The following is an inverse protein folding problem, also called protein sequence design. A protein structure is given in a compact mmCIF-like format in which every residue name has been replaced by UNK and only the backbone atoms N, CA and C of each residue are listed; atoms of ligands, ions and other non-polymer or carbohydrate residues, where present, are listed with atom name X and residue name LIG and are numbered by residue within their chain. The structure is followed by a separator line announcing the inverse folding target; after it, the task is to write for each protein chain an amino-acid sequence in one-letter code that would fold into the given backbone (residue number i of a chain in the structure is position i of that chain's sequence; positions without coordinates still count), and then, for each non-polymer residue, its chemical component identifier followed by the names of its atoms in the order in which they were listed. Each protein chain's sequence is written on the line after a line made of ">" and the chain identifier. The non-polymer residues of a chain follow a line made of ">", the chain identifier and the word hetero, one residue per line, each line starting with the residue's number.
data_IF_913195503503
#
_entry.id   IF_913195503503
#
_cell.length_a   1.000
_cell.length_b   1.000
_cell.length_c   1.000
_cell.angle_alpha   90.00
_cell.angle_beta   90.00
_cell.angle_gamma   90.00
#
_symmetry.space_group_name_H-M   'P 1'
#
loop_
_entity.id
_entity.type
_entity.pdbx_description
1 polymer ?
#
# COMPACT_ATOMS: atom_id res chain seq x y z
N UNK A 1 -4.30 -14.19 5.38
CA UNK A 1 -3.69 -14.31 3.69
C UNK A 1 -5.04 -14.87 3.33
N UNK A 2 -5.46 -15.93 3.54
CA UNK A 2 -6.78 -16.15 2.90
C UNK A 2 -8.17 -14.81 2.93
N UNK A 3 -8.27 -14.85 4.60
CA UNK A 3 -9.22 -14.22 4.65
C UNK A 3 -9.42 -12.56 4.08
N UNK A 4 -8.39 -12.10 3.73
CA UNK A 4 -7.53 -10.95 3.60
C UNK A 4 -7.92 -11.09 2.12
N UNK A 5 -7.46 -12.11 1.33
CA UNK A 5 -7.64 -12.08 -0.23
C UNK A 5 -9.54 -12.19 -0.83
N UNK A 6 -10.30 -12.68 0.49
CA UNK A 6 -11.37 -13.10 0.28
C UNK A 6 -12.60 -11.93 0.80
N UNK A 7 -11.82 -11.50 1.51
CA UNK A 7 -12.32 -9.82 1.65
C UNK A 7 -12.08 -9.00 1.01
N UNK A 8 -11.02 -8.86 0.55
CA UNK A 8 -10.30 -7.89 -0.81
C UNK A 8 -11.67 -8.35 -2.09
N UNK A 9 -12.23 -9.76 -2.26
CA UNK A 9 -12.69 -9.57 -3.59
C UNK A 9 -14.16 -10.02 -3.20
N UNK A 10 -14.15 -9.50 -2.31
CA UNK A 10 -16.10 -9.51 -1.65
C UNK A 10 -16.34 -8.01 -1.39
N UNK A 11 -14.73 -7.32 -1.08
CA UNK A 11 -15.32 -5.68 -0.92
C UNK A 11 -15.22 -4.99 -2.42
N UNK A 12 -14.98 -5.45 -3.53
CA UNK A 12 -13.94 -4.61 -4.06
C UNK A 12 -14.81 -3.61 -5.23
N UNK A 13 -16.47 -4.54 -5.62
CA UNK A 13 -16.71 -3.12 -5.79
C UNK A 13 -17.60 -1.60 -4.95
N UNK A 14 -17.43 -2.36 -4.07
CA UNK A 14 -18.23 -0.79 -3.06
C UNK A 14 -17.04 -0.39 -2.90
N UNK A 15 -15.58 -0.93 -2.90
CA UNK A 15 -14.58 0.37 -3.19
C UNK A 15 -13.84 1.00 -4.09
N UNK A 16 -14.65 0.15 -4.85
CA UNK A 16 -14.36 1.21 -6.65
C UNK A 16 -15.73 2.23 -6.47
N UNK A 17 -16.30 1.95 -6.12
CA UNK A 17 -17.85 2.99 -6.10
C UNK A 17 -17.43 4.02 -5.17
N UNK A 18 -16.77 3.61 -3.96
CA UNK A 18 -16.39 4.73 -2.63
C UNK A 18 -15.59 5.48 -2.93
N UNK A 19 -14.35 4.59 -3.61
CA UNK A 19 -13.29 5.09 -3.34
C UNK A 19 -12.91 5.77 -4.86
N UNK A 20 -13.08 5.40 -5.67
CA UNK A 20 -12.63 5.04 -7.24
C UNK A 20 -12.59 6.94 -7.94
N UNK A 21 -13.50 7.28 -6.85
CA UNK A 21 -13.61 8.99 -7.97
C UNK A 21 -12.18 9.38 -7.30
N UNK A 22 -11.89 9.45 -6.07
CA UNK A 22 -10.94 9.95 -5.09
C UNK A 22 -9.66 9.35 -5.54
N UNK A 23 -9.37 7.93 -6.09
CA UNK A 23 -8.19 7.70 -6.36
C UNK A 23 -7.69 8.01 -7.67
N UNK A 24 -9.11 8.40 -8.69
CA UNK A 24 -8.72 8.03 -10.28
C UNK A 24 -8.30 6.80 -10.38
N UNK A 25 -8.32 7.52 -12.00
CA UNK A 25 -8.40 6.13 -12.89
C UNK A 25 -7.04 5.56 -13.16
N UNK A 26 -6.01 6.36 -13.17
CA UNK A 26 -4.82 7.18 -13.40
C UNK A 26 -3.79 7.65 -12.48
N UNK A 27 -4.51 7.95 -11.18
CA UNK A 27 -3.97 8.55 -10.68
C UNK A 27 -3.04 7.84 -9.38
N UNK A 28 -2.08 8.75 -8.76
CA UNK A 28 -1.08 7.86 -7.86
C UNK A 28 -1.09 8.64 -6.28
N UNK A 29 -1.64 8.15 -5.24
CA UNK A 29 -1.97 8.46 -3.89
C UNK A 29 -1.60 7.61 -3.23
N UNK A 30 -0.40 8.20 -1.84
CA UNK A 30 0.21 7.23 -1.12
C UNK A 30 -0.88 6.85 0.37
N UNK A 31 -1.99 7.69 0.34
CA UNK A 31 -2.25 6.96 1.36
C UNK A 31 -3.89 8.27 1.58
N UNK A 32 -4.50 8.17 2.65
CA UNK A 32 -5.80 8.65 2.73
C UNK A 32 -5.21 10.65 2.62
N UNK A 33 -4.16 10.66 3.46
CA UNK A 33 -3.73 12.40 3.35
C UNK A 33 -4.01 12.50 1.76
N UNK A 34 -4.16 11.90 0.82
CA UNK A 34 -4.30 12.47 -0.44
C UNK A 34 -3.01 12.81 -1.31
N UNK A 35 -1.67 12.65 -0.71
CA UNK A 35 -0.20 12.46 -0.92
C UNK A 35 -0.05 12.14 -2.61
N UNK A 36 -0.17 13.08 -3.51
CA UNK A 36 0.66 12.49 -4.98
C UNK A 36 1.93 12.20 -5.07
N UNK A 37 2.55 11.13 -5.86
CA UNK A 37 3.57 11.10 -6.67
C UNK A 37 3.94 12.17 -7.15
N UNK A 38 3.04 12.90 -7.74
CA UNK A 38 3.83 14.06 -8.54
C UNK A 38 4.38 15.32 -7.66
N UNK A 39 4.04 14.87 -6.53
CA UNK A 39 4.85 16.25 -4.93
C UNK A 39 5.57 15.20 -4.40
N UNK A 40 5.82 13.60 -3.88
CA UNK A 40 6.63 13.26 -3.29
C UNK A 40 7.46 12.66 -3.76
N UNK A 41 7.46 12.42 -5.36
CA UNK A 41 8.71 11.71 -5.72
C UNK A 41 9.27 10.52 -5.30
N UNK A 42 8.95 9.66 -4.44
CA UNK A 42 9.45 8.49 -4.21
C UNK A 42 9.87 7.89 -5.01
N UNK A 43 9.04 7.16 -5.91
CA UNK A 43 9.21 6.58 -7.19
C UNK A 43 10.84 6.87 -7.45
N UNK A 44 10.73 8.41 -8.03
CA UNK A 44 12.05 8.86 -9.12
C UNK A 44 11.31 9.08 -10.16
N UNK A 45 12.71 8.59 -11.13
CA UNK A 45 12.54 8.86 -12.88
C UNK A 45 12.02 7.74 -13.17
N UNK A 46 10.73 7.28 -13.45
CA UNK A 46 10.25 5.85 -13.89
C UNK A 46 10.74 5.89 -15.82
N UNK A 47 10.51 6.69 -16.15
CA UNK A 47 10.65 7.07 -17.42
C UNK A 47 11.96 5.56 -18.24
N UNK A 48 11.61 4.43 -18.95
CA UNK A 48 11.85 3.84 -19.16
C UNK A 48 12.78 2.58 -18.69
N UNK A 49 11.75 2.84 -17.31
CA UNK A 49 12.29 1.45 -16.62
C UNK A 49 11.22 0.25 -15.86
N UNK A 50 11.64 -0.60 -16.07
CA UNK A 50 10.98 -2.10 -15.20
C UNK A 50 10.40 -1.53 -13.89
N UNK A 51 9.08 -1.41 -13.65
CA UNK A 51 8.10 -1.33 -12.53
C UNK A 51 7.61 -2.67 -11.91
N UNK A 52 7.41 -2.81 -10.91
CA UNK A 52 6.67 -3.54 -10.14
C UNK A 52 5.89 -2.86 -8.90
N UNK A 53 4.54 -2.96 -9.44
CA UNK A 53 3.39 -2.66 -7.85
C UNK A 53 2.79 -3.81 -7.55
N UNK A 54 2.93 -3.97 -6.18
CA UNK A 54 2.60 -4.77 -4.88
C UNK A 54 1.04 -4.44 -4.59
N UNK A 55 0.11 -4.93 -4.41
CA UNK A 55 -1.52 -4.66 -4.11
C UNK A 55 -1.96 -3.76 -4.97
N UNK A 56 -1.92 -4.05 -6.26
CA UNK A 56 -2.78 -3.33 -7.10
C UNK A 56 -3.67 -2.58 -7.29
N UNK A 57 -4.68 -3.40 -6.37
CA UNK A 57 -5.80 -2.98 -6.77
C UNK A 57 -6.76 -3.27 -8.15
N UNK A 58 -7.08 -1.66 -8.18
CA UNK A 58 -7.79 -1.41 -9.81
C UNK A 58 -6.85 -0.91 -10.66
N UNK A 59 -5.50 -0.69 -10.28
CA UNK A 59 -3.90 -0.39 -11.01
C UNK A 59 -3.94 1.07 -11.22
N UNK A 60 -4.46 1.92 -10.63
CA UNK A 60 -4.14 3.39 -11.31
C UNK A 60 -3.18 3.73 -11.18
N UNK A 61 -2.08 3.26 -9.74
CA UNK A 61 -0.69 3.83 -9.76
C UNK A 61 0.05 3.00 -10.74
N UNK A 62 -0.14 1.76 -11.24
CA UNK A 62 0.47 1.04 -12.32
C UNK A 62 0.56 1.55 -13.77
N UNK A 63 -1.25 2.96 -14.41
CA UNK A 63 -1.41 3.28 -14.80
C UNK A 63 -0.68 4.87 -15.00
N UNK A 64 -0.70 4.84 -14.10
CA UNK A 64 0.44 6.51 -14.02
C UNK A 64 1.93 6.62 -14.30
N UNK A 65 2.57 4.87 -13.69
CA UNK A 65 3.63 4.82 -14.42
C UNK A 65 3.89 4.88 -15.85
N UNK A 66 2.74 3.94 -16.29
CA UNK A 66 2.73 3.83 -18.04
C UNK A 66 3.00 5.37 -18.67
N UNK A 67 1.94 5.89 -18.29
CA UNK A 67 1.72 7.65 -18.87
C UNK A 67 3.19 7.92 -18.58
N UNK A 68 3.60 7.47 -17.57
CA UNK A 68 5.12 8.45 -17.76
C UNK A 68 6.34 7.71 -18.35
N UNK A 69 5.72 6.87 -19.25
CA UNK A 69 6.76 6.10 -20.08
C UNK A 69 7.87 5.34 -19.77
N UNK A 70 7.18 4.83 -18.13
CA UNK A 70 7.71 2.97 -17.38
C UNK A 70 7.07 2.13 -17.77
N UNK A 71 7.68 1.01 -17.41
CA UNK A 71 6.90 -0.43 -17.96
C UNK A 71 6.45 -1.03 -16.61
N UNK A 72 5.30 -0.43 -16.25
CA UNK A 72 4.41 -1.39 -15.17
C UNK A 72 4.20 -2.74 -15.43
N UNK A 73 4.03 -3.54 -14.01
CA UNK A 73 3.60 -5.01 -13.89
C UNK A 73 2.89 -4.84 -12.79
N UNK A 74 1.56 -5.29 -12.78
CA UNK A 74 0.64 -5.06 -11.14
C UNK A 74 1.01 -6.58 -10.60
N UNK A 75 0.67 -6.72 -9.40
CA UNK A 75 -0.13 -7.72 -9.24
C UNK A 75 -1.05 -7.63 -7.67
N UNK A 76 -1.70 -8.17 -7.74
CA UNK A 76 -3.25 -8.43 -6.47
C UNK A 76 -3.55 -9.61 -6.23
N UNK A 77 -3.67 -9.62 -5.12
CA UNK A 77 -4.32 -11.15 -4.93
C UNK A 77 -6.26 -11.39 -4.42
N UNK A 78 -6.68 -10.13 -5.30
CA UNK A 78 -7.91 -9.93 -5.30
C UNK A 78 -7.86 -10.44 -7.15
N UNK A 79 -9.08 -11.13 -7.85
CA UNK A 79 -9.38 -11.39 -8.81
C UNK A 79 -10.27 -10.28 -8.97
N UNK A 80 -11.25 -10.08 -7.94
CA UNK A 80 -12.31 -8.76 -8.42
C UNK A 80 -11.58 -7.61 -8.88
N UNK A 81 -10.67 -6.85 -8.15
CA UNK A 81 -9.73 -5.99 -8.52
C UNK A 81 -9.39 -5.84 -9.58
N UNK A 82 -8.81 -7.33 -9.88
CA UNK A 82 -7.59 -6.94 -11.34
C UNK A 82 -9.18 -7.09 -12.49
N UNK A 83 -10.26 -8.15 -11.90
CA UNK A 83 -11.18 -7.23 -13.56
C UNK A 83 -11.49 -5.99 -13.38
N UNK A 84 -11.71 -5.11 -12.46
CA UNK A 84 -11.89 -3.79 -12.50
C UNK A 84 -10.13 -3.18 -13.32
N UNK A 85 -9.18 -3.56 -12.76
CA UNK A 85 -7.95 -3.51 -13.26
C UNK A 85 -8.22 -3.27 -14.99
N UNK A 86 -8.78 -4.66 -15.05
CA UNK A 86 -8.86 -4.95 -17.24
C UNK A 86 -10.29 -4.01 -18.21
N UNK A 87 -10.72 -3.63 -17.01
CA UNK A 87 -12.23 -2.99 -17.58
C UNK A 87 -11.84 -1.66 -17.75
N UNK A 88 -11.04 -0.82 -16.84
CA UNK A 88 -10.58 0.81 -16.75
C UNK A 88 -9.28 0.67 -17.95
N UNK A 89 -8.64 -0.30 -17.88
CA UNK A 89 -7.35 -0.44 -19.17
C UNK A 89 -8.43 -0.22 -20.36
N UNK A 90 -9.49 -0.87 -20.58
CA UNK A 90 -9.93 -1.11 -21.67
C UNK A 90 -10.99 0.13 -22.27
N UNK A 91 -11.07 0.91 -21.16
CA UNK A 91 -12.04 2.27 -20.93
C UNK A 91 -11.10 3.53 -21.54
N UNK A 92 -10.07 3.55 -20.76
CA UNK A 92 -9.08 4.06 -21.39
C UNK A 92 -8.25 3.95 -22.32
N UNK A 93 -8.60 2.59 -23.32
CA UNK A 93 -7.19 2.30 -24.49
C UNK A 93 -6.33 2.25 -24.19
N UNK A 94 -5.37 1.46 -22.53
CA UNK A 94 -4.64 1.27 -22.63
C UNK A 94 -4.34 -0.43 -21.94
N UNK A 95 -3.19 -1.07 -21.69
CA UNK A 95 -2.69 -2.15 -21.80
C UNK A 95 -1.89 -2.18 -20.08
N UNK A 96 -2.12 -2.17 -19.49
CA UNK A 96 -0.63 -3.17 -17.80
C UNK A 96 -0.85 -4.06 -17.75
N UNK A 97 0.16 -5.01 -18.08
CA UNK A 97 -0.10 -6.34 -17.63
C UNK A 97 -0.15 -6.68 -15.87
N UNK A 98 -0.60 -7.41 -15.72
CA UNK A 98 -1.48 -7.61 -14.16
C UNK A 98 -1.94 -9.17 -13.75
N UNK A 99 -0.81 -9.86 -12.91
CA UNK A 99 -1.10 -11.17 -12.52
C UNK A 99 -1.49 -11.32 -11.02
N UNK A 100 -2.93 -12.40 -10.79
CA UNK A 100 -3.21 -12.65 -9.74
C UNK A 100 -1.75 -13.32 -8.93
N UNK A 101 -1.62 -12.66 -8.21
CA UNK A 101 -0.29 -13.29 -7.03
C UNK A 101 -0.47 -12.83 -5.76
N UNK A 102 0.17 -13.19 -4.28
CA UNK A 102 0.66 -12.43 -3.69
C UNK A 102 1.76 -12.38 -3.51
N UNK A 103 1.88 -11.21 -2.63
CA UNK A 103 3.39 -10.68 -2.09
C UNK A 103 3.96 -11.40 -1.22
N UNK A 104 3.20 -12.48 -0.60
CA UNK A 104 4.46 -13.67 -0.13
C UNK A 104 5.70 -14.45 -0.73
N UNK A 105 4.73 -14.42 -2.11
CA UNK A 105 5.84 -15.15 -3.39
C UNK A 105 5.87 -14.36 -4.24
N UNK A 106 6.68 -13.19 -4.88
CA UNK A 106 6.32 -12.69 -6.08
C UNK A 106 7.25 -13.41 -7.22
N UNK A 107 6.00 -13.95 -8.09
CA UNK A 107 6.42 -14.52 -9.52
C UNK A 107 7.20 -14.29 -10.57
N UNK A 108 8.33 -13.47 -10.07
CA UNK A 108 8.97 -13.42 -11.11
C UNK A 108 10.84 -13.58 -10.63
N UNK A 109 11.53 -13.26 -11.78
CA UNK A 109 12.87 -13.83 -11.77
C UNK A 109 13.68 -13.05 -10.70
N UNK A 110 14.72 -13.68 -10.11
CA UNK A 110 15.75 -12.36 -9.94
C UNK A 110 16.23 -11.19 -10.88
N UNK A 111 16.20 -9.60 -10.19
CA UNK A 111 16.53 -8.66 -11.09
C UNK A 111 16.24 -8.01 -12.27
N UNK A 112 14.62 -8.42 -12.15
CA UNK A 112 13.35 -8.04 -12.92
C UNK A 112 13.18 -6.29 -12.95
N UNK A 113 13.33 -6.12 -12.22
CA UNK A 113 12.59 -4.55 -11.92
C UNK A 113 13.87 -3.51 -11.27
N UNK A 114 13.80 -2.14 -11.77
CA UNK A 114 14.76 -1.21 -11.26
C UNK A 114 13.33 -0.22 -10.13
N UNK A 115 12.40 -0.65 -10.12
CA UNK A 115 11.40 0.40 -9.49
C UNK A 115 10.29 -0.75 -8.61
N UNK A 116 10.39 -1.16 -7.35
CA UNK A 116 8.73 -2.18 -6.82
C UNK A 116 8.76 -0.71 -5.86
N UNK A 117 7.12 -1.15 -5.84
CA UNK A 117 6.17 0.04 -4.76
C UNK A 117 5.04 -0.69 -4.36
N UNK A 118 4.46 -0.25 -3.38
CA UNK A 118 3.51 -0.75 -2.89
C UNK A 118 2.60 0.22 -2.16
N UNK A 119 1.54 0.99 -2.81
CA UNK A 119 0.79 2.24 -2.46
C UNK A 119 -0.44 1.77 -1.60
N UNK A 120 0.20 1.84 -0.05
CA UNK A 120 -1.08 1.45 0.77
C UNK A 120 -1.66 -0.36 0.55
N UNK A 121 -1.09 -0.72 -0.41
CA UNK A 121 -1.89 -2.26 -0.99
C UNK A 121 -1.37 -3.51 -0.29
N UNK A 122 -0.55 -3.70 0.14
CA UNK A 122 0.07 -5.19 0.53
C UNK A 122 1.09 -5.21 1.95
N UNK A 123 1.81 -4.57 2.27
CA UNK A 123 2.78 -4.66 3.12
C UNK A 123 1.72 -5.02 4.66
N UNK A 124 1.16 -4.45 5.53
CA UNK A 124 0.31 -4.22 6.44
C UNK A 124 -0.84 -5.71 6.50
N UNK A 125 -0.79 -6.42 5.48
CA UNK A 125 -1.71 -7.05 5.34
C UNK A 125 -1.05 -8.54 5.61
N UNK A 126 0.31 -8.47 5.38
CA UNK A 126 1.22 -9.79 5.60
C UNK A 126 1.97 -9.94 6.90
N UNK A 127 1.64 -11.18 7.34
CA UNK A 127 2.44 -11.28 8.53
C UNK A 127 3.52 -12.17 8.84
N UNK A 128 4.04 -12.35 7.57
CA UNK A 128 5.54 -12.23 6.96
C UNK A 128 5.99 -10.65 6.25
N UNK A 129 5.93 -9.85 6.30
CA UNK A 129 6.63 -8.41 5.50
C UNK A 129 8.02 -8.31 5.38
N UNK A 130 8.96 -8.92 6.38
CA UNK A 130 10.28 -9.42 6.29
C UNK A 130 10.09 -10.37 5.03
N UNK A 131 9.55 -11.80 5.14
CA UNK A 131 9.93 -12.08 3.66
C UNK A 131 9.37 -11.32 2.34
N UNK A 132 8.12 -10.85 2.34
CA UNK A 132 8.12 -9.89 1.15
C UNK A 132 9.40 -9.27 0.86
N UNK A 133 9.94 -8.24 1.98
CA UNK A 133 10.93 -7.14 1.43
C UNK A 133 12.43 -8.22 1.32
N UNK A 134 12.84 -9.48 1.33
CA UNK A 134 13.72 -10.21 1.10
C UNK A 134 13.45 -10.32 -0.14
N UNK A 135 12.17 -11.00 -0.76
CA UNK A 135 11.86 -10.90 -2.16
C UNK A 135 11.63 -9.95 -3.25
N UNK A 136 11.33 -8.38 -2.37
CA UNK A 136 11.39 -7.75 -3.12
C UNK A 136 13.35 -7.35 -3.59
N UNK A 137 13.86 -7.36 -2.41
CA UNK A 137 15.72 -7.61 -2.66
C UNK A 137 16.40 -8.20 -3.93
N UNK A 138 15.03 -9.51 -3.91
CA UNK A 138 15.60 -10.42 -4.96
C UNK A 138 15.39 -10.08 -6.30
N UNK A 139 14.16 -9.44 -6.76
CA UNK A 139 13.81 -9.43 -8.11
C UNK A 139 14.30 -7.94 -8.09
N UNK A 140 14.95 -6.87 -7.30
CA UNK A 140 14.58 -5.74 -7.79
C UNK A 140 16.23 -5.75 -8.19
N UNK A 141 16.89 -5.18 -9.10
CA UNK A 141 18.21 -5.01 -9.61
C UNK A 141 18.93 -3.52 -8.35
N UNK A 142 20.41 -3.93 -8.37
CA UNK A 142 21.59 -3.53 -7.71
C UNK A 142 21.45 -2.16 -8.28
N UNK A 143 20.89 -1.12 -6.70
CA UNK A 143 20.97 0.22 -7.00
C UNK A 143 19.31 0.63 -7.25
N UNK A 144 18.26 -0.85 -7.07
CA UNK A 144 16.98 -0.44 -7.80
C UNK A 144 16.02 0.29 -6.40
N UNK A 145 15.01 0.70 -6.51
CA UNK A 145 14.54 1.43 -5.58
C UNK A 145 13.34 0.77 -5.02
N UNK A 146 12.57 1.21 -4.00
CA UNK A 146 11.97 0.18 -3.26
C UNK A 146 10.96 1.61 -2.41
N UNK A 147 9.76 1.74 -2.53
CA UNK A 147 9.19 2.32 -2.45
C UNK A 147 7.66 1.84 -1.79
N UNK A 148 7.16 2.20 -0.54
CA UNK A 148 5.78 1.83 0.10
C UNK A 148 5.12 2.96 1.21
N UNK A 149 3.59 2.42 1.11
CA UNK A 149 3.23 3.31 2.52
C UNK A 149 2.34 1.91 2.62
N UNK A 150 1.78 2.34 4.14
CA UNK A 150 1.33 1.62 5.47
C UNK A 150 0.98 2.63 6.04
N UNK A 151 -0.34 2.13 6.90
CA UNK A 151 -0.69 2.41 8.20
C UNK A 151 0.41 3.44 9.02
N UNK A 152 0.43 4.64 9.15
CA UNK A 152 1.19 4.62 10.42
C UNK A 152 1.05 3.80 11.78
N UNK A 153 2.83 3.66 12.01
CA UNK A 153 2.28 2.86 12.96
C UNK A 153 1.92 3.28 14.60
N UNK A 154 1.79 4.76 14.39
CA UNK A 154 1.21 5.23 16.04
C UNK A 154 -0.15 4.90 15.81
N UNK A 155 -0.95 5.01 14.78
CA UNK A 155 -2.19 4.68 14.50
C UNK A 155 -2.77 3.32 16.02
N UNK A 156 -2.11 2.25 15.56
CA UNK A 156 -2.27 1.38 16.95
C UNK A 156 -2.58 1.64 18.06
N UNK A 157 -2.08 2.91 18.60
CA UNK A 157 -2.15 3.24 20.19
C UNK A 157 -3.32 3.60 20.09
N UNK A 158 -4.38 4.09 18.91
CA UNK A 158 -6.19 4.44 19.18
C UNK A 158 -6.92 3.83 18.63
N UNK A 159 -8.29 4.08 19.30
CA UNK A 159 -9.27 3.19 19.06
C UNK A 159 -9.62 3.28 17.11
N UNK A 160 -9.89 2.41 16.56
CA UNK A 160 -10.66 2.60 15.40
C UNK A 160 -11.68 3.46 15.09
N UNK A 161 -11.63 4.97 15.40
CA UNK A 161 -12.83 5.78 15.68
C UNK A 161 -12.04 7.04 14.89
N UNK A 162 -12.74 7.99 14.08
CA UNK A 162 -12.85 9.14 13.08
C UNK A 162 -12.80 10.17 14.32
N UNK A 163 -13.43 9.91 15.35
CA UNK A 163 -13.71 11.21 16.21
C UNK A 163 -12.94 11.56 17.10
N UNK A 164 -13.45 12.45 18.54
CA UNK A 164 -13.06 12.59 19.43
C UNK A 164 -12.78 11.12 20.04
N UNK A 165 -13.48 10.37 20.13
CA UNK A 165 -12.86 9.42 21.04
C UNK A 165 -11.53 8.66 20.53
N UNK A 166 -11.26 8.64 19.38
CA UNK A 166 -10.13 7.91 17.96
C UNK A 166 -9.20 8.72 18.78
N UNK A 167 -9.10 9.85 19.66
CA UNK A 167 -7.91 10.79 20.21
C UNK A 167 -7.11 10.13 21.66
N UNK A 168 -7.65 9.31 22.58
CA UNK A 168 -7.22 9.22 23.51
C UNK A 168 -6.44 7.06 22.89
N UNK A 169 -4.90 7.45 23.14
CA UNK A 169 -3.93 6.80 23.36
C UNK A 169 -4.35 5.35 24.47
N UNK A 170 -5.37 3.56 23.96
CA UNK A 170 -5.42 2.80 24.94
C UNK A 170 -5.09 1.42 24.32
N UNK A 171 -3.85 1.57 23.55
CA UNK A 171 -3.21 0.53 23.04
C UNK A 171 -1.68 0.89 23.72
N UNK A 172 -0.55 -0.18 23.76
CA UNK A 172 0.49 -0.09 23.40
C UNK A 172 0.83 -0.22 22.23
N UNK A 173 2.22 1.02 21.69
CA UNK A 173 2.64 1.15 20.81
C UNK A 173 3.50 -0.26 20.52
N UNK A 174 4.26 -1.24 21.28
CA UNK A 174 4.51 -2.22 21.60
C UNK A 174 4.13 -3.50 21.19
N UNK A 175 2.77 -3.05 21.33
CA UNK A 175 1.96 -4.60 20.92
C UNK A 175 2.00 -5.51 19.13
N UNK A 176 2.45 -6.08 18.89
CA UNK A 176 2.37 -6.65 17.60
C UNK A 176 1.63 -7.51 17.44
N UNK A 177 0.01 -7.52 18.20
CA UNK A 177 -0.89 -8.63 18.16
C UNK A 177 -1.83 -8.12 16.89
N UNK A 178 -1.84 -8.85 16.23
CA UNK A 178 -2.80 -8.28 14.80
C UNK A 178 -4.07 -7.68 15.19
N UNK A 179 -4.40 -7.03 14.35
CA UNK A 179 -5.99 -6.49 14.88
C UNK A 179 -6.58 -7.51 13.15
N UNK A 180 -7.33 -8.03 14.06
CA UNK A 180 -8.45 -8.90 13.41
C UNK A 180 -9.68 -9.00 12.91
N UNK A 181 -10.64 -8.37 12.20
CA UNK A 181 -11.80 -8.53 11.88
C UNK A 181 -12.49 -9.86 11.85
N UNK A 182 -13.79 -10.25 11.76
CA UNK A 182 -14.46 -11.23 12.23
C UNK A 182 -16.08 -10.91 11.44
N UNK A 183 -16.86 -11.63 11.37
CA UNK A 183 -17.97 -11.81 10.49
C UNK A 183 -18.86 -12.28 11.71
N UNK A 184 -19.76 -10.86 11.90
CA UNK A 184 -20.65 -11.44 12.85
C UNK A 184 -21.60 -12.45 13.21
N UNK A 185 -21.24 -12.96 12.13
CA UNK A 185 -22.88 -14.00 12.17
C UNK A 185 -22.37 -15.43 11.64
N UNK A 186 -20.76 -15.41 11.49
CA UNK A 186 -19.93 -16.71 11.56
C UNK A 186 -18.89 -17.09 11.51
N UNK A 187 -18.26 -15.98 12.37
CA UNK A 187 -17.29 -16.05 13.08
C UNK A 187 -15.90 -15.99 12.71
N UNK A 188 -16.12 -16.20 11.53
CA UNK A 188 -14.73 -16.29 10.62
C UNK A 188 -14.33 -14.88 9.98
N UNK A 189 -12.50 -14.95 10.56
CA UNK A 189 -11.73 -13.95 10.18
C UNK A 189 -12.29 -12.72 8.61
N UNK A 190 -12.64 -12.15 8.38
CA UNK A 190 -12.76 -11.63 7.50
C UNK A 190 -11.19 -10.97 6.96
N UNK A 191 -11.05 -10.06 7.72
CA UNK A 191 -9.77 -9.09 7.26
C UNK A 191 -8.54 -9.08 8.69
N UNK A 192 -7.49 -8.97 8.59
CA UNK A 192 -6.49 -9.09 9.08
C UNK A 192 -5.39 -8.14 8.65
N UNK A 193 -4.56 -6.82 9.94
CA UNK A 193 -3.69 -6.22 9.55
C UNK A 193 -2.89 -6.59 10.95
N UNK A 194 -1.02 -6.07 10.46
CA UNK A 194 -0.12 -6.58 11.37
C UNK A 194 0.28 -5.26 11.36
N UNK A 195 0.65 -4.37 12.92
CA UNK A 195 1.18 -3.82 13.30
C UNK A 195 2.51 -4.08 13.81
N UNK A 196 3.79 -3.09 13.15
CA UNK A 196 4.97 -3.27 13.03
C UNK A 196 5.48 -1.47 13.22
N UNK A 197 6.17 -1.56 14.22
CA UNK A 197 6.74 -0.12 14.51
C UNK A 197 7.64 0.15 13.60
N UNK A 198 7.82 1.45 13.63
CA UNK A 198 8.82 2.63 12.36
C UNK A 198 10.14 1.76 12.66
N UNK A 199 10.57 1.28 14.11
CA UNK A 199 12.12 0.49 14.11
C UNK A 199 11.62 -0.78 13.42
N UNK A 200 10.76 -1.00 13.52
CA UNK A 200 10.82 -2.91 12.84
C UNK A 200 10.64 -2.88 10.96
N UNK A 201 10.22 -1.30 10.64
CA UNK A 201 10.67 -1.44 9.41
C UNK A 201 11.50 -0.93 8.70
N UNK A 202 12.52 0.05 9.58
CA UNK A 202 13.65 0.64 8.99
C UNK A 202 14.46 -0.80 9.65
N UNK A 203 14.47 -1.56 10.55
CA UNK A 203 15.63 -2.39 10.73
C UNK A 203 15.18 -3.99 9.67
N UNK A 204 14.13 -3.93 8.91
CA UNK A 204 13.58 -4.52 8.37
C UNK A 204 14.63 -4.52 6.74
N UNK A 205 14.00 -3.47 6.28
CA UNK A 205 14.93 -2.84 5.32
C UNK A 205 16.39 -3.04 5.39
N UNK A 206 17.17 -2.75 6.41
CA UNK A 206 18.35 -2.61 6.78
C UNK A 206 19.14 -3.83 6.53
N UNK A 207 18.08 -4.99 7.15
CA UNK A 207 18.60 -6.63 7.37
C UNK A 207 18.60 -6.87 6.08
N UNK A 208 17.64 -6.80 5.27
CA UNK A 208 17.54 -7.10 3.65
C UNK A 208 18.25 -6.15 2.49
N UNK A 209 19.93 -5.46 2.75
CA UNK A 209 20.57 -4.89 2.21
C UNK A 209 19.67 -3.62 1.41
N UNK A 210 18.94 -2.78 2.01
CA UNK A 210 18.28 -1.78 1.84
C UNK A 210 19.14 -1.16 2.36
N UNK A 211 19.46 0.09 1.90
CA UNK A 211 19.46 1.84 2.55
C UNK A 211 18.07 3.03 2.43
N UNK A 212 17.57 3.06 3.64
CA UNK A 212 16.69 3.92 4.02
C UNK A 212 16.87 5.63 3.22
N UNK A 213 16.45 6.01 2.62
CA UNK A 213 16.82 7.67 1.53
C UNK A 213 15.87 8.27 2.23
N UNK A 214 14.82 7.67 2.25
CA UNK A 214 13.47 8.76 3.30
C UNK A 214 12.17 8.19 4.18
N UNK A 215 11.53 8.33 4.58
CA UNK A 215 10.47 8.11 5.38
C UNK A 215 9.63 9.40 5.55
N UNK A 216 8.60 9.44 5.12
CA UNK A 216 7.56 10.36 4.65
C UNK A 216 6.80 10.48 5.74
N UNK A 217 6.05 11.38 6.39
CA UNK A 217 5.12 11.54 7.40
C UNK A 217 3.98 12.53 6.55
N UNK A 218 2.86 12.16 5.57
CA UNK A 218 2.11 13.49 5.35
C UNK A 218 1.39 14.03 6.23
N UNK A 219 1.10 15.36 6.57
CA UNK A 219 -0.01 15.64 7.00
C UNK A 219 -1.19 16.19 6.64
N UNK A 220 -1.96 16.06 6.91
CA UNK A 220 -3.33 16.51 6.86
C UNK A 220 -4.00 17.46 6.39
N UNK A 221 -4.42 17.48 4.53
CA UNK A 221 -4.71 18.75 4.21
C UNK A 221 -5.51 19.14 4.78
N UNK A 222 -5.46 21.00 5.09
CA UNK A 222 -6.45 22.09 5.51
C UNK A 222 -8.20 21.90 5.38
N UNK A 223 -7.86 21.18 3.89
CA UNK A 223 -9.26 20.85 3.08
C UNK A 223 -9.64 19.85 3.03
N UNK A 224 -9.33 19.40 3.52
CA UNK A 224 -9.77 17.58 3.41
C UNK A 224 -10.60 17.38 4.69
N UNK A 225 -11.96 17.29 4.11
CA UNK A 225 -13.11 16.53 4.81
C UNK A 225 -13.38 15.22 5.24
N UNK A 226 -12.17 15.01 4.15
CA UNK A 226 -12.67 13.26 3.61
C UNK A 226 -12.55 12.51 5.14
N UNK A 227 -13.10 11.03 4.96
CA UNK A 227 -13.32 10.15 6.27
C UNK A 227 -12.87 8.80 5.59
N UNK A 228 -11.90 8.03 6.16
CA UNK A 228 -11.13 6.87 5.72
C UNK A 228 -10.95 5.96 6.92
N UNK A 229 -11.56 5.18 7.34
CA UNK A 229 -11.66 4.04 8.29
C UNK A 229 -11.66 4.91 9.08
N UNK A 230 -10.83 4.86 10.47
CA UNK A 230 -10.59 5.52 11.50
C UNK A 230 -9.74 7.02 11.54
N UNK A 231 -9.20 7.57 9.89
CA UNK A 231 -8.95 8.49 9.63
C UNK A 231 -9.82 9.45 9.01
N UNK A 232 -9.63 11.18 9.75
CA UNK A 232 -10.22 12.26 9.63
C UNK A 232 -9.35 13.38 9.42
N UNK A 233 -9.83 14.60 9.21
CA UNK A 233 -9.41 15.92 9.81
C UNK A 233 -8.98 16.13 11.15
N UNK A 234 -9.83 15.12 12.00
CA UNK A 234 -10.20 15.52 13.36
C UNK A 234 -9.02 14.93 13.96
N UNK A 235 -8.35 13.30 13.52
CA UNK A 235 -7.17 12.50 13.86
C UNK A 235 -6.33 13.18 13.18
N UNK A 236 -6.34 13.26 11.91
CA UNK A 236 -5.04 13.59 11.47
C UNK A 236 -4.44 14.79 11.10
N UNK A 237 -4.96 15.39 11.55
CA UNK A 237 -4.28 17.21 12.32
C UNK A 237 -3.19 16.98 13.54
N UNK A 238 -3.34 15.99 14.11
CA UNK A 238 -2.73 15.57 14.96
C UNK A 238 -1.78 15.37 15.41
N UNK A 239 -2.05 13.47 14.12
CA UNK A 239 -1.05 12.66 14.21
C UNK A 239 -0.75 11.90 12.46
N UNK A 240 0.00 11.46 11.99
CA UNK A 240 0.13 10.71 10.80
C UNK A 240 -0.74 9.72 10.66
N UNK A 241 -1.12 9.88 9.23
CA UNK A 241 -2.21 8.52 9.10
C UNK A 241 -0.92 7.57 8.47
N UNK A 242 -0.31 7.94 7.45
CA UNK A 242 0.71 7.27 6.73
C UNK A 242 2.10 7.28 6.81
N UNK A 243 2.49 6.51 6.73
CA UNK A 243 4.22 6.20 6.61
C UNK A 243 4.79 5.94 5.50
N UNK A 244 5.34 6.64 4.65
CA UNK A 244 5.73 6.14 3.27
C UNK A 244 7.75 6.10 3.40
N UNK A 245 7.62 5.02 3.15
CA UNK A 245 9.17 4.80 3.41
C UNK A 245 10.19 4.55 1.79
N UNK A 246 11.31 4.92 1.86
CA UNK A 246 11.71 4.94 0.38
C UNK A 246 13.52 4.59 0.88
N UNK A 247 13.19 3.44 0.21
CA UNK A 247 14.95 2.72 0.20
C UNK A 247 15.42 2.88 -1.09
N UNK A 248 17.19 1.87 -1.59
CA UNK A 248 17.77 1.77 -2.52
C UNK A 248 17.83 0.45 -1.72
N UNK A 249 18.17 -0.70 -2.90
CA UNK A 249 18.80 -1.74 -2.65
C UNK A 249 20.63 -1.91 -2.87
N UNK A 250 21.09 -1.78 -1.74
CA UNK A 250 23.09 -1.42 -2.44
C UNK A 250 23.33 -2.41 -3.17
#
# INVERSE_FOLDING_TARGET
>A
MRANAADWDAYADEYQSTHGAFLGDAGFLWGPEGEREDEVGALGDVAGRDVLEIGSGAGQCSRWVLQRGGRPVAIDVSRRQLQHHRRIDAELGVHVPAVLASGAALPFRDRAFDVVFSAFGALQFLADAPALVADVARVLRPGGRFAFSVTHPTRWCFPDDPGEEGLTATQSYWDRTPYVEVDDETGETRYVEHHRTLGDWVGTLSRHGFCLLDLLEPEWPSEHDYVWGGWSRTRGVLTPGTAIFVAELR
#
